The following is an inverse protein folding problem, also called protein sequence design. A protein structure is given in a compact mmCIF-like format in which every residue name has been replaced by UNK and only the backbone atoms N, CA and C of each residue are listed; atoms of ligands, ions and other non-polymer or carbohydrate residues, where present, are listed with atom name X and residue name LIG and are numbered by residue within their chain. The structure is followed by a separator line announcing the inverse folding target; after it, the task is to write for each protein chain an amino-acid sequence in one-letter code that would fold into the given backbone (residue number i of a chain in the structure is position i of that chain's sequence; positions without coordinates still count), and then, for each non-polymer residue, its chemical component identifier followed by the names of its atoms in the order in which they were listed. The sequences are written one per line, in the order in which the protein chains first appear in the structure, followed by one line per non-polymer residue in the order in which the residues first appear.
data_IF_700025421767
#
_entry.id   IF_700025421767
#
_cell.length_a   1.000
_cell.length_b   1.000
_cell.length_c   1.000
_cell.angle_alpha   90.00
_cell.angle_beta   90.00
_cell.angle_gamma   90.00
#
_symmetry.space_group_name_H-M   'P 1'
#
loop_
_entity.id
_entity.type
_entity.pdbx_description
1 polymer ?
#
# COMPACT_ATOMS: atom_id res chain seq x y z
N UNK A 1 35.65 2.73 16.70
CA UNK A 1 34.70 1.42 15.42
C UNK A 1 33.89 2.49 14.64
N UNK A 2 34.11 2.97 13.43
CA UNK A 2 33.02 3.96 12.29
C UNK A 2 32.09 2.84 12.34
N UNK A 3 30.93 3.05 12.76
CA UNK A 3 29.45 2.37 12.40
C UNK A 3 29.49 2.39 11.51
N UNK A 4 29.05 1.26 10.37
CA UNK A 4 29.09 0.99 8.73
C UNK A 4 27.78 1.62 8.77
N UNK A 5 27.85 2.29 7.43
CA UNK A 5 26.31 2.98 7.07
C UNK A 5 25.46 1.83 6.64
N UNK A 6 24.45 1.20 7.21
CA UNK A 6 23.56 0.72 6.24
C UNK A 6 22.72 1.30 5.45
N UNK A 7 23.04 0.19 4.20
CA UNK A 7 22.56 1.06 3.26
C UNK A 7 21.22 0.26 2.42
N UNK A 8 20.24 1.36 2.16
CA UNK A 8 18.91 1.00 1.74
C UNK A 8 18.41 1.83 0.77
N UNK A 9 17.36 1.72 -0.42
CA UNK A 9 16.85 2.40 -0.97
C UNK A 9 15.43 2.23 -1.65
N UNK A 10 14.82 3.44 -1.71
CA UNK A 10 13.34 3.22 -2.96
C UNK A 10 13.53 3.58 -4.24
N UNK A 11 13.42 2.19 -4.90
CA UNK A 11 12.89 2.01 -6.05
C UNK A 11 11.60 2.29 -6.97
N UNK A 12 11.92 3.23 -8.01
CA UNK A 12 10.35 3.36 -8.85
C UNK A 12 10.82 4.51 -9.93
N UNK A 13 9.66 4.63 -10.76
CA UNK A 13 9.76 5.53 -11.75
C UNK A 13 8.34 6.36 -11.96
N UNK A 14 8.60 7.36 -12.32
CA UNK A 14 9.55 8.50 -11.36
C UNK A 14 9.67 8.48 -9.72
N UNK A 15 10.91 8.64 -9.25
CA UNK A 15 11.08 8.73 -7.71
C UNK A 15 11.26 9.71 -7.12
N UNK A 16 11.30 10.84 -8.05
CA UNK A 16 11.98 12.04 -7.37
C UNK A 16 11.10 12.90 -6.12
N UNK A 17 9.93 12.43 -5.69
CA UNK A 17 8.96 12.87 -4.75
C UNK A 17 8.77 11.99 -3.42
N UNK A 18 9.47 10.82 -3.56
CA UNK A 18 9.28 10.19 -2.74
C UNK A 18 9.59 10.53 -1.60
N UNK A 19 8.90 10.27 -0.45
CA UNK A 19 8.99 11.07 1.20
C UNK A 19 9.38 9.60 2.04
N UNK A 20 9.97 8.37 1.21
CA UNK A 20 10.67 7.39 2.07
C UNK A 20 12.01 7.44 2.38
N UNK A 21 12.96 7.94 1.85
CA UNK A 21 14.40 8.44 2.29
C UNK A 21 14.03 9.32 3.98
N UNK A 22 12.88 10.40 3.75
CA UNK A 22 12.85 11.09 4.92
C UNK A 22 12.61 10.46 5.96
N UNK A 23 11.26 9.67 5.76
CA UNK A 23 10.34 9.29 7.04
C UNK A 23 11.34 7.98 7.89
N UNK A 24 12.42 7.02 6.60
CA UNK A 24 13.07 5.85 7.28
C UNK A 24 14.37 6.03 8.29
N UNK A 25 14.83 7.75 7.79
CA UNK A 25 15.89 8.24 7.97
C UNK A 25 15.17 8.69 9.84
N UNK A 26 14.26 9.46 9.83
CA UNK A 26 13.78 9.74 10.98
C UNK A 26 13.49 8.50 12.20
N UNK A 27 12.95 7.34 11.30
CA UNK A 27 12.96 6.12 11.89
C UNK A 27 14.26 5.59 13.08
N UNK A 28 14.90 5.67 11.94
CA UNK A 28 16.45 5.17 12.32
C UNK A 28 17.17 6.20 13.61
N UNK A 29 16.89 7.69 13.26
CA UNK A 29 17.14 8.34 14.34
C UNK A 29 16.64 7.87 15.84
N UNK A 30 15.68 7.55 15.84
CA UNK A 30 14.80 7.29 17.01
C UNK A 30 15.75 5.57 17.55
N UNK A 31 16.06 4.95 16.92
CA UNK A 31 16.67 3.75 17.51
C UNK A 31 18.67 3.96 17.43
N UNK A 32 19.20 4.91 17.19
CA UNK A 32 20.63 5.51 16.78
C UNK A 32 21.19 4.88 16.05
N UNK A 33 20.35 4.21 14.41
CA UNK A 33 20.78 3.39 13.65
C UNK A 33 21.50 4.76 12.49
N UNK A 34 22.93 4.52 11.95
CA UNK A 34 23.14 5.37 10.76
C UNK A 34 22.66 4.58 9.72
N UNK A 35 21.62 5.14 8.75
CA UNK A 35 21.07 5.00 8.00
C UNK A 35 21.49 5.62 6.29
N UNK A 36 21.87 4.84 5.49
CA UNK A 36 21.75 5.47 4.14
C UNK A 36 20.64 5.31 3.16
N UNK A 37 20.08 5.68 3.00
CA UNK A 37 18.55 5.98 2.46
C UNK A 37 17.84 6.67 1.31
N UNK A 38 18.29 6.14 0.34
CA UNK A 38 18.25 6.75 -1.59
C UNK A 38 17.34 6.77 -2.41
N UNK A 39 17.33 7.34 -3.23
CA UNK A 39 16.21 7.75 -4.30
C UNK A 39 16.71 6.72 -5.48
N UNK A 40 16.37 5.86 -5.91
CA UNK A 40 17.11 5.27 -7.06
C UNK A 40 15.97 5.58 -8.33
N UNK A 41 16.24 5.64 -9.35
CA UNK A 41 15.05 5.90 -10.90
C UNK A 41 15.52 5.08 -11.55
N UNK A 42 14.57 3.82 -11.62
CA UNK A 42 14.73 2.80 -12.39
C UNK A 42 13.74 2.12 -13.46
N UNK A 43 13.67 2.30 -14.35
CA UNK A 43 12.58 1.74 -15.20
C UNK A 43 12.82 0.19 -15.12
N UNK A 44 10.91 -0.44 -15.71
CA UNK A 44 11.41 -1.81 -15.37
C UNK A 44 12.11 -2.62 -16.71
N UNK A 45 12.74 -1.96 -17.81
CA UNK A 45 13.81 -2.56 -18.38
C UNK A 45 14.86 -2.85 -17.96
N UNK A 46 15.29 -1.97 -16.72
CA UNK A 46 17.02 -1.93 -16.08
C UNK A 46 16.53 -2.70 -14.71
N UNK A 47 15.38 -2.69 -13.96
CA UNK A 47 15.11 -3.05 -13.27
C UNK A 47 16.07 -4.31 -12.30
N UNK A 48 16.24 -5.50 -13.13
CA UNK A 48 16.97 -7.01 -12.83
C UNK A 48 18.21 -6.94 -12.26
N UNK A 49 18.84 -6.13 -13.55
CA UNK A 49 20.40 -5.10 -13.73
C UNK A 49 20.31 -4.47 -12.52
N UNK A 50 19.41 -3.17 -12.21
CA UNK A 50 19.92 -2.53 -11.03
C UNK A 50 20.12 -3.78 -9.78
N UNK A 51 19.27 -4.30 -9.48
CA UNK A 51 18.77 -5.16 -8.17
C UNK A 51 20.21 -6.03 -7.92
N UNK A 52 20.78 -6.58 -8.98
CA UNK A 52 21.99 -7.20 -8.55
C UNK A 52 23.15 -6.62 -8.45
N UNK A 53 23.64 -5.08 -9.21
CA UNK A 53 24.62 -3.57 -8.76
C UNK A 53 24.45 -3.61 -7.20
N UNK A 54 22.81 -3.17 -6.79
CA UNK A 54 23.03 -2.98 -5.51
C UNK A 54 23.06 -4.07 -4.49
N UNK A 55 22.92 -5.03 -4.79
CA UNK A 55 22.96 -6.28 -3.74
C UNK A 55 24.75 -6.50 -3.95
N UNK A 56 25.68 -6.33 -4.80
CA UNK A 56 27.29 -6.13 -4.92
C UNK A 56 27.56 -5.11 -4.24
N UNK A 57 26.93 -3.85 -4.25
CA UNK A 57 27.36 -2.53 -3.74
C UNK A 57 26.81 -2.74 -2.13
N UNK A 58 26.52 -4.10 -1.49
CA UNK A 58 25.83 -3.94 -0.18
C UNK A 58 25.14 -3.09 0.25
N UNK A 59 23.80 -3.31 -0.38
CA UNK A 59 22.63 -2.57 -0.12
C UNK A 59 21.69 -3.92 0.79
N UNK A 60 21.18 -3.98 2.36
CA UNK A 60 20.66 -4.65 2.62
C UNK A 60 18.96 -4.87 2.74
N UNK A 61 18.18 -3.88 2.31
CA UNK A 61 16.56 -3.73 1.87
C UNK A 61 16.51 -2.37 0.92
N UNK A 62 15.62 -3.11 0.29
CA UNK A 62 14.77 -2.08 -0.71
C UNK A 62 13.25 -1.98 -0.78
N UNK A 63 12.74 -0.88 -0.50
CA UNK A 63 11.90 -0.42 -1.20
C UNK A 63 11.29 -0.48 -2.43
N UNK A 64 10.18 -1.37 -3.05
CA UNK A 64 9.77 -0.83 -4.27
C UNK A 64 8.40 -0.40 -3.96
N UNK A 65 8.17 0.51 -5.54
CA UNK A 65 6.99 1.28 -5.67
C UNK A 65 6.82 0.88 -7.28
N UNK A 66 5.78 1.78 -7.75
CA UNK A 66 5.38 1.70 -8.80
C UNK A 66 6.44 2.27 -10.33
N UNK A 67 6.37 1.61 -11.33
CA UNK A 67 5.69 0.08 -11.77
C UNK A 67 6.10 -1.25 -11.25
N UNK A 68 7.64 -1.14 -10.46
CA UNK A 68 7.93 -2.01 -10.19
C UNK A 68 7.85 -3.09 -9.41
N UNK A 69 6.83 -3.21 -8.35
CA UNK A 69 5.78 -4.31 -7.88
C UNK A 69 6.14 -5.82 -8.33
N UNK A 70 5.64 -6.01 -9.23
CA UNK A 70 5.29 -7.08 -9.77
C UNK A 70 6.26 -7.51 -10.58
N UNK A 71 7.31 -6.88 -11.22
CA UNK A 71 8.68 -7.86 -11.37
C UNK A 71 9.83 -7.75 -9.93
N UNK A 72 9.08 -7.05 -9.15
CA UNK A 72 10.02 -7.40 -7.86
C UNK A 72 9.62 -8.90 -7.27
N UNK A 73 8.47 -9.31 -7.49
CA UNK A 73 7.80 -10.36 -6.99
C UNK A 73 8.14 -11.37 -7.80
N UNK A 74 7.89 -11.15 -8.87
CA UNK A 74 8.88 -12.35 -10.16
C UNK A 74 10.40 -12.57 -9.84
N UNK A 75 11.33 -11.49 -9.11
CA UNK A 75 12.88 -11.86 -9.33
C UNK A 75 13.35 -12.27 -7.47
N UNK A 76 12.55 -12.11 -6.52
CA UNK A 76 12.72 -12.62 -5.41
C UNK A 76 12.62 -14.10 -5.28
N UNK A 77 14.03 -14.35 -4.39
CA UNK A 77 14.08 -15.93 -4.24
C UNK A 77 12.99 -16.55 -3.38
N UNK A 78 11.91 -16.30 -2.62
CA UNK A 78 11.22 -16.02 -0.78
C UNK A 78 10.68 -14.71 -1.11
N UNK A 79 9.12 -15.47 -0.60
CA UNK A 79 7.81 -14.38 -0.45
C UNK A 79 7.62 -14.81 0.61
N UNK A 80 6.77 -13.96 1.05
CA UNK A 80 5.75 -13.99 2.61
C UNK A 80 4.69 -14.18 1.69
N UNK A 81 3.44 -14.48 2.67
CA UNK A 81 2.71 -15.78 2.20
C UNK A 81 1.75 -14.27 1.53
N UNK A 82 1.71 -13.32 2.31
CA UNK A 82 0.96 -11.83 1.60
C UNK A 82 1.33 -11.53 0.46
N UNK A 83 2.67 -11.73 0.51
CA UNK A 83 3.25 -11.05 -1.34
C UNK A 83 2.68 -12.71 -2.52
N UNK A 84 3.41 -13.64 -1.79
CA UNK A 84 2.72 -14.49 -2.97
C UNK A 84 1.06 -14.47 -3.75
N UNK A 85 0.30 -14.00 -2.47
CA UNK A 85 -1.20 -13.69 -2.75
C UNK A 85 -1.80 -12.80 -3.66
N UNK A 86 -0.95 -11.38 -3.18
CA UNK A 86 -1.03 -9.88 -3.41
C UNK A 86 -0.40 -9.86 -4.63
N UNK A 87 0.72 -11.17 -5.14
CA UNK A 87 1.74 -11.13 -6.43
C UNK A 87 2.67 -9.85 -6.56
N UNK A 88 2.49 -9.05 -5.21
CA UNK A 88 3.42 -7.88 -5.33
C UNK A 88 4.25 -7.53 -4.52
N UNK A 89 5.29 -6.72 -4.04
CA UNK A 89 6.54 -6.73 -3.42
C UNK A 89 6.87 -5.20 -3.11
N UNK A 90 6.59 -4.77 -2.08
CA UNK A 90 7.29 -3.22 -1.99
C UNK A 90 8.03 -3.49 -1.11
N UNK A 91 8.67 -4.45 -0.28
CA UNK A 91 10.00 -4.43 0.68
C UNK A 91 10.42 -5.70 0.44
N UNK A 92 11.50 -5.77 0.14
CA UNK A 92 12.98 -6.61 -0.40
C UNK A 92 13.97 -6.76 1.00
N UNK A 93 13.98 -7.57 1.35
CA UNK A 93 15.69 -7.61 2.48
C UNK A 93 16.26 -8.81 1.53
N UNK A 94 17.62 -8.13 1.66
CA UNK A 94 18.69 -9.02 0.83
C UNK A 94 19.65 -9.65 1.95
N UNK A 95 19.94 -10.89 2.07
CA UNK A 95 20.38 -11.45 3.45
C UNK A 95 20.98 -12.97 2.44
N UNK A 96 22.08 -13.08 2.60
CA UNK A 96 23.03 -14.56 2.28
C UNK A 96 22.78 -14.53 0.94
N UNK A 97 22.78 -13.29 0.10
CA UNK A 97 22.77 -13.37 -1.17
C UNK A 97 21.38 -13.65 -1.78
N UNK A 98 20.34 -13.50 -1.14
CA UNK A 98 19.10 -14.08 -1.36
C UNK A 98 18.34 -12.26 -1.23
N UNK A 99 16.91 -12.53 -2.19
CA UNK A 99 16.14 -11.62 -2.00
C UNK A 99 14.89 -12.34 -1.28
N UNK A 100 14.76 -11.72 -0.50
CA UNK A 100 13.13 -12.09 0.04
C UNK A 100 12.20 -11.18 0.35
N UNK A 101 10.68 -11.51 -0.41
CA UNK A 101 10.12 -9.89 -0.87
C UNK A 101 9.10 -10.28 0.16
N UNK A 102 8.50 -9.21 0.37
CA UNK A 102 7.31 -9.11 1.41
C UNK A 102 6.34 -7.76 0.80
N UNK A 103 5.28 -7.72 1.15
CA UNK A 103 4.73 -6.18 0.80
C UNK A 103 4.20 -5.90 1.92
N UNK A 104 4.05 -4.21 2.37
CA UNK A 104 3.75 -4.02 3.85
C UNK A 104 2.05 -2.64 3.61
N UNK A 105 2.04 -3.00 2.01
CA UNK A 105 0.92 -2.05 1.83
C UNK A 105 -0.56 -1.87 2.84
N UNK A 106 -0.60 -3.75 2.32
CA UNK A 106 -1.79 -3.72 3.66
C UNK A 106 -1.80 -3.45 4.84
N UNK A 107 -0.58 -4.17 5.54
CA UNK A 107 -0.06 -3.61 6.64
C UNK A 107 -0.52 -1.60 6.69
N UNK A 108 0.18 -1.11 6.22
CA UNK A 108 0.23 -0.04 6.05
C UNK A 108 -1.47 0.79 6.24
N UNK A 109 -2.41 0.16 5.26
CA UNK A 109 -3.45 0.60 5.38
C UNK A 109 -4.34 0.47 6.56
N UNK A 110 -4.00 -1.02 6.99
CA UNK A 110 -4.91 -1.20 8.26
C UNK A 110 -4.55 -0.47 9.93
N UNK A 111 -3.05 -0.55 9.62
CA UNK A 111 -2.60 0.18 10.79
C UNK A 111 -2.76 1.82 10.71
N UNK A 112 -3.16 2.49 9.51
CA UNK A 112 -3.54 3.87 9.64
C UNK A 112 -5.41 4.38 9.83
N UNK A 113 -5.64 3.18 9.34
CA UNK A 113 -7.28 3.06 10.17
C UNK A 113 -7.59 2.63 11.41
N UNK A 114 -6.67 1.78 11.74
CA UNK A 114 -6.80 1.32 13.38
C UNK A 114 -6.44 3.14 14.28
N UNK A 115 -5.04 3.35 13.93
CA UNK A 115 -5.32 4.95 14.57
C UNK A 115 -6.22 5.49 14.56
N UNK A 116 -6.89 5.92 13.02
CA UNK A 116 -8.15 6.63 13.00
C UNK A 116 -9.41 6.47 13.79
N UNK A 117 -9.07 4.77 14.79
CA UNK A 117 -10.60 4.56 14.83
C UNK A 117 -11.65 3.65 14.29
N UNK A 118 -10.96 3.42 12.39
CA UNK A 118 -11.94 3.08 12.04
C UNK A 118 -11.96 1.93 12.18
N UNK A 119 -12.99 0.93 12.53
CA UNK A 119 -13.16 -0.59 12.54
C UNK A 119 -13.56 -1.08 11.07
N UNK A 120 -12.82 -2.31 11.10
CA UNK A 120 -13.15 -3.25 9.51
C UNK A 120 -14.15 -4.22 9.88
N UNK A 121 -13.61 -5.30 11.21
CA UNK A 121 -14.21 -6.34 11.97
C UNK A 121 -15.72 -6.23 11.57
N UNK A 122 -16.29 -6.72 10.43
CA UNK A 122 -17.58 -7.23 10.43
C UNK A 122 -18.38 -6.03 10.01
N UNK A 123 -17.79 -5.29 9.06
CA UNK A 123 -18.15 -3.80 8.46
C UNK A 123 -18.13 -4.07 6.43
N UNK A 124 -19.28 -3.17 6.38
CA UNK A 124 -19.44 -2.90 5.00
C UNK A 124 -18.68 -2.35 4.21
N UNK A 125 -17.58 -2.60 3.66
CA UNK A 125 -16.57 -1.95 2.56
C UNK A 125 -16.43 -1.85 1.45
N UNK A 126 -16.56 -0.69 0.50
CA UNK A 126 -16.26 -0.33 -0.79
C UNK A 126 -14.80 -0.50 -0.96
N UNK A 127 -14.30 -0.92 -2.20
CA UNK A 127 -12.95 -0.69 -2.47
C UNK A 127 -13.60 -0.22 -4.38
N UNK A 128 -12.73 0.90 -4.67
CA UNK A 128 -12.80 1.70 -5.80
C UNK A 128 -11.52 1.38 -6.11
N UNK A 129 -11.19 0.69 -7.61
CA UNK A 129 -10.18 0.02 -8.55
C UNK A 129 -9.92 -1.48 -7.83
N UNK A 130 -9.47 -1.78 -9.41
CA UNK A 130 -9.11 -3.22 -9.42
C UNK A 130 -8.14 -3.08 -9.85
N UNK A 131 -7.02 -2.26 -9.70
CA UNK A 131 -5.56 -2.07 -10.05
C UNK A 131 -4.78 -2.90 -8.77
N UNK A 132 -3.55 -2.60 -8.97
CA UNK A 132 -2.38 -3.14 -8.46
C UNK A 132 -2.57 -2.41 -7.05
N UNK A 133 -3.10 -1.58 -6.78
CA UNK A 133 -2.69 -0.76 -5.60
C UNK A 133 -3.99 -1.20 -4.62
N UNK A 134 -5.09 -1.84 -5.17
CA UNK A 134 -6.43 -2.44 -4.50
C UNK A 134 -5.91 -3.57 -4.20
N UNK A 135 -5.13 -4.77 -4.84
CA UNK A 135 -4.61 -5.78 -5.15
C UNK A 135 -3.87 -5.75 -3.83
N UNK A 136 -2.77 -5.12 -4.10
CA UNK A 136 -1.70 -5.31 -2.44
C UNK A 136 -2.39 -4.90 -1.13
N UNK A 137 -3.80 -4.51 -1.16
CA UNK A 137 -4.36 -4.22 0.36
C UNK A 137 -4.77 -5.37 0.45
N UNK A 138 -5.85 -6.23 -0.42
CA UNK A 138 -6.84 -7.11 -0.28
C UNK A 138 -6.66 -8.17 1.04
N UNK A 139 -5.34 -9.00 0.52
CA UNK A 139 -5.03 -9.95 1.65
C UNK A 139 -5.05 -9.47 3.45
N UNK A 140 -4.44 -8.11 3.22
CA UNK A 140 -4.32 -7.96 4.90
C UNK A 140 -6.13 -6.98 5.40
N UNK A 141 -6.75 -6.53 4.29
CA UNK A 141 -8.04 -6.34 4.17
C UNK A 141 -9.16 -7.52 4.45
N UNK A 142 -9.03 -8.38 3.85
CA UNK A 142 -9.55 -9.87 4.04
C UNK A 142 -9.52 -10.60 5.78
N UNK A 143 -7.95 -10.72 6.03
CA UNK A 143 -7.87 -10.94 6.89
C UNK A 143 -8.34 -9.80 8.39
N UNK A 144 -8.74 -8.81 8.05
CA UNK A 144 -9.96 -8.16 9.21
C UNK A 144 -10.87 -8.79 9.69
N UNK A 145 -11.20 -10.05 8.69
CA UNK A 145 -12.61 -10.15 8.70
C UNK A 145 -13.67 -9.38 8.82
N UNK A 146 -13.75 -8.65 7.47
CA UNK A 146 -15.01 -7.48 7.29
C UNK A 146 -16.57 -8.11 6.92
N UNK A 147 -17.22 -7.67 7.01
CA UNK A 147 -18.45 -8.67 6.91
C UNK A 147 -18.97 -9.07 5.61
N UNK A 148 -18.76 -7.88 4.50
CA UNK A 148 -18.48 -7.92 3.09
C UNK A 148 -17.75 -6.72 2.18
N UNK A 149 -16.97 -7.13 1.17
CA UNK A 149 -15.91 -6.07 0.45
C UNK A 149 -16.74 -5.97 -0.91
N UNK A 150 -17.42 -4.58 -1.24
CA UNK A 150 -17.71 -4.48 -2.64
C UNK A 150 -16.51 -4.10 -3.52
N UNK A 151 -16.29 -4.44 -4.66
CA UNK A 151 -15.31 -3.80 -6.03
C UNK A 151 -16.20 -3.33 -6.92
N UNK A 152 -15.91 -2.28 -6.96
CA UNK A 152 -15.99 -1.55 -8.56
C UNK A 152 -14.84 -1.19 -9.13
N UNK A 153 -15.18 -1.30 -10.56
CA UNK A 153 -13.64 -0.42 -11.22
C UNK A 153 -14.22 -0.26 -12.86
N UNK A 154 -13.82 1.04 -13.40
CA UNK A 154 -14.15 1.60 -14.55
C UNK A 154 -14.30 0.60 -15.23
N UNK A 155 -13.58 -0.68 -15.37
CA UNK A 155 -13.65 -1.35 -16.44
C UNK A 155 -14.03 -3.19 -15.78
N UNK A 156 -15.18 -2.99 -15.53
CA UNK A 156 -16.51 -4.13 -14.62
C UNK A 156 -16.02 -5.14 -14.08
N UNK A 157 -15.61 -5.61 -15.38
CA UNK A 157 -14.21 -7.25 -15.93
C UNK A 157 -13.63 -7.04 -15.23
N UNK A 158 -12.48 -6.42 -14.37
CA UNK A 158 -11.43 -6.27 -13.55
C UNK A 158 -11.87 -6.28 -12.15
N UNK A 159 -13.08 -5.83 -11.87
CA UNK A 159 -13.84 -6.41 -10.73
C UNK A 159 -13.86 -7.85 -10.43
N UNK A 160 -14.49 -8.38 -11.18
CA UNK A 160 -15.17 -9.73 -11.47
C UNK A 160 -13.63 -10.28 -11.48
N UNK A 161 -12.77 -10.58 -12.10
CA UNK A 161 -11.19 -11.23 -11.97
C UNK A 161 -10.73 -10.72 -11.03
N UNK A 162 -11.05 -10.10 -10.13
CA UNK A 162 -9.98 -9.23 -9.11
C UNK A 162 -10.84 -10.26 -7.31
N UNK A 163 -12.64 -10.24 -8.13
CA UNK A 163 -13.46 -10.58 -7.01
C UNK A 163 -12.97 -12.79 -7.36
N UNK A 164 -13.39 -12.87 -8.22
CA UNK A 164 -12.40 -14.50 -8.62
C UNK A 164 -10.69 -14.51 -7.87
N UNK A 165 -9.83 -13.88 -7.98
CA UNK A 165 -8.34 -13.96 -7.59
C UNK A 165 -8.86 -14.34 -5.79
N UNK A 166 -9.33 -13.31 -4.87
CA UNK A 166 -9.45 -13.59 -3.51
C UNK A 166 -10.54 -14.24 -3.55
N UNK A 167 -11.42 -14.94 -4.23
CA UNK A 167 -12.50 -15.73 -3.43
C UNK A 167 -12.45 -16.98 -2.19
N UNK A 168 -10.91 -17.18 -2.58
CA UNK A 168 -10.61 -18.66 -1.70
C UNK A 168 -10.53 -17.96 -0.56
N UNK A 169 -9.45 -17.14 -0.01
CA UNK A 169 -9.40 -16.70 0.92
C UNK A 169 -9.97 -15.47 1.80
N UNK A 170 -11.02 -15.20 0.79
CA UNK A 170 -12.80 -14.52 1.10
C UNK A 170 -13.35 -15.82 2.12
N UNK A 171 -13.72 -16.67 0.77
CA UNK A 171 -14.47 -18.01 1.90
C UNK A 171 -13.84 -18.42 2.78
N UNK A 172 -12.22 -18.61 2.99
CA UNK A 172 -11.89 -19.09 4.34
C UNK A 172 -11.63 -18.04 5.61
N UNK A 173 -11.84 -16.85 4.86
CA UNK A 173 -12.04 -16.11 6.18
C UNK A 173 -13.53 -15.86 6.45
N UNK A 174 -14.73 -16.06 6.00
CA UNK A 174 -15.86 -15.74 5.67
C UNK A 174 -16.14 -14.31 5.76
N UNK A 175 -15.97 -14.04 4.88
CA UNK A 175 -16.24 -12.54 3.96
C UNK A 175 -17.14 -13.02 2.65
N UNK A 176 -17.74 -11.87 2.64
CA UNK A 176 -18.68 -11.46 1.15
C UNK A 176 -17.31 -10.97 0.29
N UNK A 177 -17.54 -11.30 -1.03
CA UNK A 177 -16.71 -10.12 -2.13
C UNK A 177 -17.80 -10.31 -2.88
N UNK A 178 -18.35 -8.93 -3.11
CA UNK A 178 -19.62 -8.66 -4.47
C UNK A 178 -18.93 -7.58 -4.80
N UNK A 179 -19.57 -7.76 -6.56
CA UNK A 179 -19.54 -6.39 -7.40
C UNK A 179 -20.40 -5.64 -7.12
N UNK A 180 -20.10 -4.19 -7.01
CA UNK A 180 -20.95 -3.12 -6.89
C UNK A 180 -22.08 -3.11 -8.35
N UNK A 181 -23.34 -3.41 -8.10
CA UNK A 181 -24.63 -2.81 -9.04
C UNK A 181 -24.92 -1.03 -8.69
N UNK A 182 -24.95 -0.38 -9.97
CA UNK A 182 -25.37 0.69 -10.06
C UNK A 182 -26.42 1.47 -9.51
N UNK A 183 -27.28 0.51 -9.01
CA UNK A 183 -28.94 0.39 -9.20
C UNK A 183 -28.65 0.25 -7.37
N UNK A 184 -27.85 -0.05 -6.66
CA UNK A 184 -28.02 -0.64 -5.46
C UNK A 184 -27.64 0.60 -4.32
N UNK A 185 -28.45 0.76 -3.39
CA UNK A 185 -28.62 2.30 -2.36
C UNK A 185 -27.88 1.34 -1.45
N UNK A 186 -26.62 1.57 -1.41
CA UNK A 186 -25.80 1.54 -0.08
C UNK A 186 -24.97 2.05 0.92
N UNK A 187 -25.21 1.84 2.06
CA UNK A 187 -24.30 2.51 3.10
C UNK A 187 -23.31 2.18 3.79
N UNK A 188 -21.97 2.47 2.86
CA UNK A 188 -20.60 2.01 3.32
C UNK A 188 -19.64 2.78 4.57
N UNK A 189 -19.78 1.49 5.89
CA UNK A 189 -19.17 1.59 6.80
C UNK A 189 -17.55 2.46 6.13
N UNK A 190 -17.06 1.90 5.39
CA UNK A 190 -15.40 2.04 4.73
C UNK A 190 -15.93 2.09 3.42
N UNK A 191 -15.31 3.63 2.56
CA UNK A 191 -15.25 3.84 1.27
C UNK A 191 -13.55 3.52 0.92
N UNK A 192 -12.83 2.73 0.26
CA UNK A 192 -11.40 2.94 0.14
C UNK A 192 -11.54 3.46 -1.85
N UNK A 193 -10.66 4.36 -2.14
CA UNK A 193 -10.17 4.90 -3.32
C UNK A 193 -8.98 4.35 -3.36
N UNK A 194 -8.84 2.87 -4.37
CA UNK A 194 -7.51 2.74 -5.07
C UNK A 194 -7.10 3.34 -6.55
N UNK A 195 -7.54 4.19 -6.89
CA UNK A 195 -7.32 4.67 -8.55
C UNK A 195 -6.50 6.06 -8.48
N UNK A 196 -5.98 5.67 -9.21
CA UNK A 196 -4.82 7.00 -9.55
C UNK A 196 -5.50 7.62 -10.65
N UNK A 197 -7.05 7.71 -11.41
CA UNK A 197 -7.39 8.87 -11.54
C UNK A 197 -7.91 10.18 -11.21
N UNK A 198 -7.45 10.35 -10.18
CA UNK A 198 -6.99 12.01 -9.78
C UNK A 198 -5.80 12.61 -10.03
N UNK A 199 -5.02 12.13 -10.62
CA UNK A 199 -3.64 12.34 -11.35
C UNK A 199 -3.59 13.29 -12.95
N UNK A 200 -5.40 13.23 -12.98
CA UNK A 200 -5.40 14.48 -14.33
C UNK A 200 -5.66 13.70 -15.41
N UNK A 201 -6.00 13.01 -16.08
CA UNK A 201 -6.63 12.34 -17.33
C UNK A 201 -7.70 11.48 -17.49
N UNK A 202 -9.06 11.89 -16.71
CA UNK A 202 -10.46 10.99 -16.83
C UNK A 202 -11.06 11.52 -15.47
N UNK A 203 -12.52 11.85 -15.67
CA UNK A 203 -13.16 11.90 -14.43
C UNK A 203 -13.15 10.73 -13.74
N UNK A 204 -12.85 10.71 -12.77
CA UNK A 204 -13.15 9.55 -11.61
C UNK A 204 -14.23 9.30 -11.68
N UNK A 205 -15.09 7.97 -12.50
CA UNK A 205 -16.17 7.82 -12.70
C UNK A 205 -16.80 7.23 -10.89
N UNK A 206 -16.74 7.92 -10.03
CA UNK A 206 -17.28 7.33 -8.68
C UNK A 206 -18.90 7.24 -8.64
N UNK A 207 -19.32 6.41 -8.22
CA UNK A 207 -21.11 5.75 -8.28
C UNK A 207 -21.51 6.94 -7.99
N UNK A 208 -22.48 8.16 -8.84
CA UNK A 208 -23.03 8.91 -8.41
C UNK A 208 -23.63 9.10 -7.17
N UNK A 209 -24.53 8.18 -6.52
CA UNK A 209 -25.08 8.29 -5.00
C UNK A 209 -24.14 7.51 -3.71
N UNK A 210 -22.76 7.77 -4.28
CA UNK A 210 -22.02 7.09 -2.93
C UNK A 210 -22.23 7.44 -1.39
N UNK A 211 -23.07 6.32 -0.52
CA UNK A 211 -22.72 6.59 0.96
C UNK A 211 -21.94 6.07 1.99
N UNK A 212 -21.30 6.96 2.60
CA UNK A 212 -20.23 6.11 3.54
C UNK A 212 -20.12 6.99 4.59
N UNK A 213 -19.90 6.15 6.07
CA UNK A 213 -19.24 6.93 7.04
C UNK A 213 -17.66 7.40 7.21
N UNK A 214 -17.39 6.32 6.46
CA UNK A 214 -15.61 7.01 6.71
C UNK A 214 -14.94 6.67 4.96
N UNK A 215 -14.36 7.70 4.41
CA UNK A 215 -13.72 7.47 2.95
C UNK A 215 -12.43 7.78 3.07
N UNK A 216 -11.31 6.94 2.61
CA UNK A 216 -10.01 6.65 2.53
C UNK A 216 -9.86 7.02 1.08
N UNK A 217 -8.67 7.60 0.40
CA UNK A 217 -8.55 8.03 -0.35
C UNK A 217 -6.61 7.83 -0.18
N UNK A 218 -6.05 6.22 -0.89
CA UNK A 218 -5.06 5.55 -0.76
C UNK A 218 -3.66 6.97 -1.77
N UNK A 219 -4.49 7.88 -2.63
CA UNK A 219 -3.58 8.62 -2.67
C UNK A 219 -3.45 10.17 -1.95
N UNK A 220 -1.93 10.59 -1.30
CA UNK A 220 -1.53 11.59 -0.45
C UNK A 220 -1.00 13.23 -1.19
N UNK A 221 -1.20 13.95 -0.17
CA UNK A 221 -0.59 15.64 -1.06
C UNK A 221 -1.62 16.23 -2.12
N UNK A 222 -2.82 15.85 -1.99
CA UNK A 222 -3.41 16.49 -2.90
C UNK A 222 -5.04 16.20 -2.53
N UNK A 223 -5.78 17.40 -2.71
CA UNK A 223 -7.19 17.39 -2.50
C UNK A 223 -7.67 17.00 -3.77
N UNK A 224 -8.77 15.69 -3.78
CA UNK A 224 -8.96 14.53 -4.69
C UNK A 224 -9.98 14.81 -5.21
N UNK A 225 -10.77 14.94 -6.50
CA UNK A 225 -12.49 14.44 -6.62
C UNK A 225 -12.96 13.82 -5.77
N UNK A 226 -12.51 12.84 -5.11
CA UNK A 226 -13.11 11.56 -4.60
C UNK A 226 -13.26 12.59 -2.42
N UNK A 227 -11.99 13.16 -2.49
CA UNK A 227 -12.31 13.71 -1.27
C UNK A 227 -12.99 14.51 -0.91
N UNK A 228 -12.79 15.65 -2.26
CA UNK A 228 -14.01 16.58 -2.14
C UNK A 228 -15.63 15.99 -2.02
N UNK A 229 -15.62 14.99 -2.66
CA UNK A 229 -17.49 14.67 -2.72
C UNK A 229 -17.28 13.87 -1.36
N UNK A 230 -16.40 13.32 -0.30
CA UNK A 230 -16.27 13.04 0.36
C UNK A 230 -16.73 14.17 2.01
N UNK A 231 -16.13 15.32 2.10
CA UNK A 231 -16.65 17.03 2.68
C UNK A 231 -17.76 17.46 1.96
N UNK A 232 -18.15 17.41 0.87
CA UNK A 232 -19.80 17.36 0.49
C UNK A 232 -20.79 16.92 0.65
N UNK A 233 -20.62 15.25 1.07
CA UNK A 233 -21.02 14.22 1.78
C UNK A 233 -21.48 14.47 3.40
N UNK A 234 -20.33 15.51 4.27
CA UNK A 234 -20.37 15.52 5.55
C UNK A 234 -19.41 14.13 6.04
N UNK A 235 -19.10 13.18 5.21
CA UNK A 235 -18.56 12.14 6.04
C UNK A 235 -17.19 12.81 6.72
N UNK A 236 -16.42 11.62 7.23
CA UNK A 236 -15.34 11.38 7.85
C UNK A 236 -14.55 11.36 6.63
N UNK A 237 -13.00 11.57 6.12
CA UNK A 237 -12.25 10.99 5.57
C UNK A 237 -10.72 11.42 5.63
N UNK A 238 -9.68 10.64 5.16
CA UNK A 238 -8.57 10.86 4.99
C UNK A 238 -8.17 10.44 3.86
N UNK A 239 -6.66 11.23 3.66
CA UNK A 239 -5.91 10.67 2.36
C UNK A 239 -4.81 9.81 2.92
N UNK A 240 -3.92 9.34 1.99
CA UNK A 240 -3.05 7.86 2.15
C UNK A 240 -1.86 8.37 2.91
N UNK A 241 -1.64 9.80 3.64
CA UNK A 241 -0.15 10.16 4.33
C UNK A 241 -0.03 8.83 5.63
N UNK A 242 -1.28 8.66 6.04
CA UNK A 242 -0.88 7.61 7.01
C UNK A 242 -0.46 6.07 6.43
N UNK A 243 -1.71 5.97 5.55
CA UNK A 243 -0.73 4.17 5.19
C UNK A 243 0.64 4.21 4.77
N UNK A 244 1.41 5.39 3.93
CA UNK A 244 2.74 5.77 3.55
C UNK A 244 3.60 5.67 4.73
N UNK A 245 3.13 6.29 5.68
CA UNK A 245 4.08 6.38 7.29
C UNK A 245 3.96 4.73 7.57
N UNK A 246 2.55 4.14 8.01
CA UNK A 246 2.56 3.00 8.63
C UNK A 246 3.36 1.65 7.62
N UNK A 247 3.08 1.87 6.47
CA UNK A 247 4.07 0.80 5.50
C UNK A 247 5.29 0.98 5.50
N UNK A 248 5.84 2.43 5.82
CA UNK A 248 7.30 2.38 5.79
C UNK A 248 8.40 1.98 7.12
N UNK A 249 6.72 1.80 7.85
CA UNK A 249 6.85 1.48 10.05
C UNK A 249 6.93 0.09 9.93
N UNK A 250 6.23 -0.49 8.82
CA UNK A 250 6.59 -2.14 8.96
C UNK A 250 7.58 -2.66 7.97
N UNK A 251 7.61 -2.17 7.12
CA UNK A 251 9.15 -2.28 6.29
C UNK A 251 10.28 -2.25 7.14
N UNK A 252 10.63 -1.11 8.01
CA UNK A 252 11.39 -0.79 8.61
C UNK A 252 11.76 -1.73 10.32
N UNK A 253 10.49 -2.48 10.63
CA UNK A 253 10.48 -3.66 11.46
C UNK A 253 10.75 -4.96 11.07
N UNK A 254 10.82 -4.98 9.78
CA UNK A 254 11.22 -6.07 8.79
C UNK A 254 12.39 -6.01 8.56
N UNK A 255 13.55 -5.06 8.80
CA UNK A 255 14.81 -5.26 8.50
C UNK A 255 15.39 -4.90 9.69
N UNK A 256 15.15 -3.94 10.78
CA UNK A 256 16.01 -4.10 11.50
C UNK A 256 15.13 -4.52 13.22
N UNK A 257 13.92 -5.11 13.03
CA UNK A 257 13.24 -5.51 14.53
C UNK A 257 12.78 -4.50 15.09
N UNK A 258 12.74 -3.64 14.85
CA UNK A 258 12.23 -2.31 15.73
C UNK A 258 11.24 -2.15 15.16
N UNK A 259 10.44 -1.22 16.32
CA UNK A 259 9.01 -0.84 15.72
C UNK A 259 9.29 0.46 16.05
N UNK A 260 9.21 1.65 14.95
CA UNK A 260 9.49 3.03 15.29
C UNK A 260 7.55 3.72 15.56
N UNK A 261 8.06 4.75 16.36
CA UNK A 261 7.01 5.90 16.96
C UNK A 261 6.36 6.05 15.37
N UNK A 262 5.19 6.21 14.41
CA UNK A 262 5.09 6.77 13.62
C UNK A 262 3.40 7.98 13.64
N UNK A 263 4.01 8.33 15.33
CA UNK A 263 2.52 9.66 15.79
C UNK A 263 3.78 10.85 15.63
N UNK A 264 4.74 11.09 15.76
CA UNK A 264 5.61 12.50 15.70
C UNK A 264 6.30 12.55 14.36
N UNK A 265 6.48 11.92 13.00
CA UNK A 265 6.71 11.94 12.28
C UNK A 265 6.02 12.58 11.50
N UNK A 266 4.90 13.14 11.79
CA UNK A 266 3.59 14.27 10.89
C UNK A 266 4.43 15.85 11.18
N UNK A 267 4.79 16.06 12.22
CA UNK A 267 5.80 17.31 12.33
C UNK A 267 6.90 17.39 11.46
N UNK A 268 7.15 16.61 10.60
CA UNK A 268 8.22 17.00 9.94
C UNK A 268 7.71 16.43 8.23
N UNK A 269 6.84 15.62 7.52
CA UNK A 269 6.33 15.71 6.84
C UNK A 269 5.89 16.91 6.13
#
# INVERSE_FOLDING_TARGET
MTKLNKKFAVLGHPISHSLSPKIHQYFASQFGIHLDYQRIDVEGKNFKKTLIDLKQEGYEGLNITLPLKSLAYEICDELSSRAEQTKSVNTISIKNDKLFGDTTDGLGLISDLLTKSVSIENKKILVIGAGGASNGVMFDLISQHPHTIFLTNRTITKSHEMAENWSLLAKDSDVLLNILSPKEDITFDLIINATSSSLGIGSAIFPENLKGHFWYDMMYGKQTPFLLKAEQSKAKFSDGLGMLVEQAAASFDIWHHEKPDTKSIYQIL
#
